data_IF_958690521980
#
_entry.id   IF_958690521980
#
_cell.length_a   1.000
_cell.length_b   1.000
_cell.length_c   1.000
_cell.angle_alpha   90.00
_cell.angle_beta   90.00
_cell.angle_gamma   90.00
#
_symmetry.space_group_name_H-M   'P 1'
#
loop_
_entity.id
_entity.type
_entity.pdbx_description
1 polymer ?
#
# COMPACT_ATOMS: atom_id res chain seq x y z
N UNK A 1 -2.82 0.07 13.03
CA UNK A 1 -3.31 1.54 12.29
C UNK A 1 -3.89 2.58 12.62
N UNK A 2 -3.39 3.84 12.78
CA UNK A 2 -3.59 5.08 13.26
C UNK A 2 -5.31 4.96 13.01
N UNK A 3 -6.30 5.17 13.48
CA UNK A 3 -7.53 5.70 12.75
C UNK A 3 -7.32 7.57 12.77
N UNK A 4 -7.49 8.10 11.53
CA UNK A 4 -7.10 9.45 10.93
C UNK A 4 -8.86 10.13 11.03
N UNK A 5 -9.05 10.78 11.46
CA UNK A 5 -9.86 11.57 11.98
C UNK A 5 -9.50 12.90 11.05
N UNK A 6 -10.39 13.07 10.19
CA UNK A 6 -9.79 14.18 9.31
C UNK A 6 -10.51 15.86 9.78
N UNK A 7 -9.28 16.99 9.53
CA UNK A 7 -10.14 18.17 10.24
C UNK A 7 -9.50 18.37 11.49
N UNK A 8 -8.48 17.05 12.23
CA UNK A 8 -8.03 16.49 13.65
C UNK A 8 -6.80 16.00 13.71
N UNK A 9 -6.66 14.73 12.66
CA UNK A 9 -5.53 14.23 12.60
C UNK A 9 -4.28 15.36 11.73
N UNK A 10 -3.28 15.06 12.03
CA UNK A 10 -2.22 15.90 11.65
C UNK A 10 -0.93 14.82 11.06
N UNK A 11 -0.26 15.22 9.78
CA UNK A 11 0.95 14.53 9.47
C UNK A 11 1.99 14.35 10.54
N UNK A 12 2.42 13.20 10.80
CA UNK A 12 3.92 13.30 11.41
C UNK A 12 5.19 13.75 11.12
N UNK A 13 5.15 14.19 9.91
CA UNK A 13 6.26 15.11 9.73
C UNK A 13 6.41 16.84 9.19
N UNK A 14 5.08 17.10 8.85
CA UNK A 14 5.08 18.57 8.59
C UNK A 14 3.73 18.81 9.76
N UNK A 15 3.33 18.45 10.22
CA UNK A 15 2.09 18.74 11.37
C UNK A 15 1.07 19.44 10.58
N UNK A 16 1.06 19.28 9.35
CA UNK A 16 -0.28 19.83 8.40
C UNK A 16 -1.41 19.03 8.88
N UNK A 17 -2.81 19.77 8.82
CA UNK A 17 -4.40 18.90 9.35
C UNK A 17 -4.49 18.17 8.17
N UNK A 18 -4.78 17.04 8.28
CA UNK A 18 -5.45 15.73 6.95
C UNK A 18 -6.49 16.65 6.41
N UNK A 19 -6.83 16.41 5.54
CA UNK A 19 -7.97 16.89 4.81
C UNK A 19 -8.62 15.61 3.82
N UNK A 20 -9.77 15.82 4.16
CA UNK A 20 -10.26 14.59 2.96
C UNK A 20 -10.10 14.47 1.76
N UNK A 21 -9.15 15.39 0.96
CA UNK A 21 -8.74 15.02 -0.23
C UNK A 21 -7.28 14.70 -0.69
N UNK A 22 -6.57 14.74 0.60
CA UNK A 22 -5.31 14.63 0.97
C UNK A 22 -5.03 13.48 0.80
N UNK A 23 -3.62 12.80 0.22
CA UNK A 23 -3.45 11.76 -0.15
C UNK A 23 -2.62 11.24 1.13
N UNK A 24 -2.09 10.11 1.86
CA UNK A 24 -2.00 9.86 3.10
C UNK A 24 -1.12 8.71 3.11
N UNK A 25 0.01 7.87 3.73
CA UNK A 25 0.11 6.89 4.21
C UNK A 25 -0.11 6.60 5.48
N UNK A 26 -0.53 5.51 6.46
CA UNK A 26 -0.40 5.33 7.57
C UNK A 26 0.87 3.69 7.95
N UNK A 27 1.75 4.16 8.55
CA UNK A 27 2.97 3.42 8.88
C UNK A 27 2.33 1.98 9.79
N UNK A 28 2.82 0.72 10.17
CA UNK A 28 2.47 -0.01 11.24
C UNK A 28 3.25 0.79 11.96
N UNK A 29 2.96 0.41 13.25
CA UNK A 29 3.78 0.51 14.61
C UNK A 29 5.03 -0.17 14.50
N UNK A 30 6.38 0.60 14.60
CA UNK A 30 7.55 -0.28 14.42
C UNK A 30 8.64 0.73 15.93
N UNK A 31 9.11 -0.32 15.74
CA UNK A 31 10.74 0.07 16.95
C UNK A 31 11.25 1.02 16.86
N UNK A 32 11.10 2.04 17.42
CA UNK A 32 12.08 3.47 17.87
C UNK A 32 12.24 4.34 18.73
N UNK A 33 12.88 5.11 19.38
CA UNK A 33 12.96 5.80 20.27
C UNK A 33 12.49 7.42 19.96
N UNK A 34 11.97 7.76 21.12
CA UNK A 34 11.64 9.05 20.94
C UNK A 34 12.77 10.23 20.16
N UNK A 35 13.90 10.24 20.20
CA UNK A 35 14.93 10.71 19.93
C UNK A 35 14.90 10.62 18.38
N UNK A 36 14.15 9.14 17.82
CA UNK A 36 14.87 9.01 16.72
C UNK A 36 13.30 9.98 15.61
N UNK A 37 14.10 10.51 14.45
CA UNK A 37 13.01 11.03 13.85
C UNK A 37 11.72 10.17 13.16
N UNK A 38 12.31 9.05 12.82
CA UNK A 38 11.64 7.82 12.71
C UNK A 38 10.10 7.79 14.08
N UNK A 39 10.27 8.22 14.80
CA UNK A 39 9.37 7.80 16.19
C UNK A 39 8.08 8.53 15.60
N UNK A 40 8.01 9.53 15.01
CA UNK A 40 6.36 10.02 14.55
C UNK A 40 6.09 9.36 13.71
N UNK A 41 7.16 8.54 13.07
CA UNK A 41 5.53 7.95 11.84
C UNK A 41 5.30 6.69 12.54
N UNK A 42 5.79 6.27 13.46
CA UNK A 42 5.42 5.26 14.18
C UNK A 42 4.16 4.87 14.32
N UNK A 43 3.29 4.39 14.08
CA UNK A 43 1.56 4.45 13.85
C UNK A 43 1.11 5.94 13.45
N UNK A 44 2.05 6.48 12.77
CA UNK A 44 1.62 8.07 12.82
C UNK A 44 1.19 7.37 11.00
N UNK A 45 0.03 9.45 10.50
CA UNK A 45 -0.34 8.92 9.34
C UNK A 45 0.54 10.18 8.56
N UNK A 46 0.85 10.19 7.54
CA UNK A 46 2.03 11.03 6.92
C UNK A 46 1.74 11.15 5.38
N UNK A 47 1.71 12.70 5.01
CA UNK A 47 0.73 13.07 3.76
C UNK A 47 2.12 12.87 2.73
N UNK A 48 1.77 12.10 1.74
CA UNK A 48 2.73 11.22 0.44
C UNK A 48 3.77 12.18 0.27
N UNK A 49 3.02 13.72 0.17
CA UNK A 49 4.11 14.68 -0.49
C UNK A 49 5.09 14.53 0.14
N UNK A 50 4.69 15.18 1.75
CA UNK A 50 5.90 14.82 2.66
C UNK A 50 6.32 14.00 2.35
N UNK A 51 6.02 13.22 3.20
CA UNK A 51 7.08 11.35 3.00
C UNK A 51 8.03 11.71 1.90
N UNK A 52 7.68 11.91 0.62
CA UNK A 52 8.56 11.72 -0.90
C UNK A 52 9.46 12.59 -0.85
N UNK A 53 9.27 13.88 -0.04
CA UNK A 53 10.40 15.15 0.15
C UNK A 53 10.87 15.05 1.36
N UNK A 54 11.20 13.97 2.03
CA UNK A 54 11.23 13.65 3.46
C UNK A 54 12.91 13.02 3.72
N UNK A 55 13.92 13.72 4.40
CA UNK A 55 15.24 13.35 4.20
C UNK A 55 15.37 11.81 4.79
N UNK A 56 14.74 11.21 5.75
CA UNK A 56 14.75 10.02 6.29
C UNK A 56 13.47 9.03 5.76
N UNK A 57 13.18 9.39 4.72
CA UNK A 57 11.97 8.40 3.68
C UNK A 57 12.72 6.75 3.69
N UNK A 58 13.76 6.58 3.32
CA UNK A 58 14.23 5.62 2.80
C UNK A 58 14.54 4.68 4.79
N UNK A 59 14.50 5.30 5.29
CA UNK A 59 15.11 4.93 6.78
C UNK A 59 13.27 4.39 6.98
N UNK A 60 12.38 5.28 7.22
CA UNK A 60 11.07 4.77 7.46
C UNK A 60 10.39 3.65 6.71
N UNK A 61 10.69 3.67 5.42
CA UNK A 61 10.16 2.41 4.27
C UNK A 61 10.90 1.26 5.21
N UNK A 62 11.99 1.57 5.27
CA UNK A 62 13.06 0.46 5.55
C UNK A 62 12.71 -0.42 7.02
N UNK A 63 12.40 0.56 8.55
CA UNK A 63 12.16 0.26 9.12
C UNK A 63 10.24 -0.41 9.11
N UNK A 64 9.63 0.19 8.11
CA UNK A 64 8.42 -0.44 7.68
C UNK A 64 8.45 -2.05 7.31
N UNK A 65 9.77 -2.12 6.09
CA UNK A 65 9.64 -3.59 5.62
C UNK A 65 10.02 -4.32 6.37
N UNK A 66 11.24 -4.12 7.68
CA UNK A 66 11.15 -5.23 8.89
C UNK A 66 9.93 -5.60 9.62
N UNK A 67 9.57 -4.26 10.22
CA UNK A 67 8.04 -4.82 10.70
C UNK A 67 7.53 -6.08 10.03
N UNK A 68 6.94 -5.42 8.75
CA UNK A 68 6.34 -6.12 7.87
C UNK A 68 6.46 -7.69 8.11
N UNK A 69 7.65 -8.06 7.27
CA UNK A 69 8.30 -9.49 7.50
C UNK A 69 8.48 -9.58 8.98
N UNK A 70 9.23 -9.42 9.64
CA UNK A 70 8.37 -9.92 11.01
C UNK A 70 7.61 -10.52 11.50
N UNK A 71 6.56 -9.17 11.33
CA UNK A 71 5.05 -9.50 11.86
C UNK A 71 4.14 -10.87 11.37
N UNK A 72 4.65 -10.85 9.53
CA UNK A 72 3.98 -11.86 9.21
C UNK A 72 5.04 -13.10 9.33
N UNK A 73 6.31 -13.15 9.61
CA UNK A 73 7.07 -14.42 9.66
C UNK A 73 6.66 -15.55 10.64
N UNK A 74 5.80 -14.43 11.91
CA UNK A 74 5.02 -15.47 12.98
C UNK A 74 3.65 -15.21 13.14
N UNK A 75 2.93 -14.68 11.93
CA UNK A 75 1.85 -14.42 11.86
C UNK A 75 1.06 -15.79 11.50
N UNK A 76 -0.07 -16.68 12.46
CA UNK A 76 -0.95 -17.80 12.01
C UNK A 76 -2.34 -17.19 11.22
N UNK A 77 -2.43 -15.73 11.22
CA UNK A 77 -3.50 -14.98 10.16
C UNK A 77 -3.44 -15.47 8.22
N UNK A 78 -1.94 -15.32 8.38
CA UNK A 78 -1.48 -14.84 7.14
C UNK A 78 -0.05 -15.45 6.51
N UNK A 79 -0.48 -16.52 4.86
CA UNK A 79 0.39 -17.55 4.38
C UNK A 79 1.38 -16.44 3.60
N UNK A 80 2.74 -16.45 3.31
CA UNK A 80 3.43 -16.14 2.43
C UNK A 80 3.11 -16.21 1.00
N UNK A 81 3.12 -15.89 0.41
CA UNK A 81 3.04 -16.58 -1.43
C UNK A 81 4.13 -16.03 -2.49
N UNK A 82 4.16 -14.97 -2.09
CA UNK A 82 5.51 -14.31 -2.60
C UNK A 82 6.48 -13.29 -2.09
N UNK A 83 7.61 -12.86 -1.94
CA UNK A 83 8.55 -12.49 -1.46
C UNK A 83 9.55 -11.68 -2.33
N UNK A 84 9.91 -10.37 -2.46
CA UNK A 84 11.24 -10.45 -3.16
C UNK A 84 11.20 -8.73 -2.41
N UNK A 85 12.72 -8.30 -3.02
CA UNK A 85 13.19 -6.62 -1.97
C UNK A 85 11.74 -5.43 -2.31
N UNK A 86 10.90 -5.56 -3.39
CA UNK A 86 10.07 -4.84 -3.86
C UNK A 86 8.32 -5.11 -3.35
N UNK A 87 8.17 -6.23 -3.10
CA UNK A 87 6.99 -6.68 -2.60
C UNK A 87 7.08 -8.34 -1.47
N UNK A 88 5.79 -8.06 -0.61
CA UNK A 88 5.30 -8.87 -0.03
C UNK A 88 4.15 -9.22 -0.04
N UNK A 89 4.17 -10.59 -0.51
CA UNK A 89 2.23 -10.86 -0.87
C UNK A 89 1.81 -11.92 0.02
N UNK A 90 0.78 -11.49 0.68
CA UNK A 90 0.36 -12.72 2.01
C UNK A 90 -1.20 -13.07 1.01
N UNK A 91 -1.55 -14.35 1.54
CA UNK A 91 -2.72 -15.12 1.51
C UNK A 91 -3.88 -14.82 3.04
N UNK A 92 -4.59 -14.33 3.67
CA UNK A 92 -5.33 -14.11 4.92
C UNK A 92 -6.14 -15.12 4.76
N UNK A 93 -5.75 -16.48 5.99
CA UNK A 93 -6.79 -17.11 5.83
C UNK A 93 -8.10 -17.45 6.01
N UNK A 94 -8.39 -16.56 7.06
CA UNK A 94 -9.58 -16.24 7.82
C UNK A 94 -11.18 -15.75 6.54
N UNK A 95 -10.52 -14.24 6.18
CA UNK A 95 -11.05 -13.72 4.96
C UNK A 95 -11.19 -13.83 3.68
N UNK A 96 -10.37 -14.73 3.85
CA UNK A 96 -9.86 -15.20 2.18
C UNK A 96 -8.97 -14.08 1.13
N UNK A 97 -8.40 -13.14 1.72
CA UNK A 97 -7.96 -11.93 0.96
C UNK A 97 -6.22 -11.92 0.97
N UNK A 98 -6.01 -11.45 -0.38
CA UNK A 98 -4.52 -11.45 -0.43
C UNK A 98 -4.36 -9.63 -0.25
N UNK A 99 -3.21 -9.85 0.42
CA UNK A 99 -2.56 -8.57 1.10
C UNK A 99 -1.25 -8.74 0.20
N UNK A 100 -1.11 -7.41 -0.71
CA UNK A 100 -0.02 -7.07 -1.48
C UNK A 100 0.95 -5.70 -0.83
N UNK A 101 1.79 -5.03 -0.40
CA UNK A 101 2.67 -4.81 0.29
C UNK A 101 3.69 -4.38 -0.67
N UNK A 102 3.70 -3.06 -0.63
CA UNK A 102 4.53 -2.05 -1.95
C UNK A 102 6.03 -1.96 -0.84
N UNK A 103 6.71 -1.95 -0.61
CA UNK A 103 7.96 -2.03 0.18
C UNK A 103 8.51 -0.18 -0.04
N UNK A 104 8.97 -0.45 -1.21
CA UNK A 104 9.43 1.47 -2.16
C UNK A 104 8.64 2.13 -1.57
N UNK A 105 6.98 2.03 -1.46
CA UNK A 105 5.91 3.32 -1.10
C UNK A 105 5.36 3.45 0.19
N UNK A 106 5.89 2.17 0.80
CA UNK A 106 4.68 1.98 2.08
C UNK A 106 3.80 1.70 1.95
N UNK A 107 2.91 1.46 0.66
CA UNK A 107 1.51 0.87 0.24
C UNK A 107 1.25 -0.44 0.92
N UNK A 108 0.14 -0.63 1.33
CA UNK A 108 -0.72 -1.58 1.19
C UNK A 108 -1.82 -1.73 0.76
N UNK A 109 -2.09 -2.85 -0.80
CA UNK A 109 -3.28 -3.05 -0.84
C UNK A 109 -3.77 -4.06 -0.37
N UNK A 110 -5.07 -4.21 -0.10
CA UNK A 110 -5.46 -5.51 0.18
C UNK A 110 -7.14 -5.76 -0.54
N UNK A 111 -7.19 -6.95 -1.08
CA UNK A 111 -8.05 -7.78 -2.09
C UNK A 111 -8.77 -8.94 -1.36
N UNK A 112 -9.87 -9.04 -1.86
CA UNK A 112 -10.51 -10.60 -2.08
C UNK A 112 -9.79 -11.08 -2.96
N UNK A 113 -9.57 -12.41 -2.96
CA UNK A 113 -9.16 -13.65 -3.13
C UNK A 113 -9.62 -14.01 -4.74
N UNK A 114 -10.76 -13.83 -5.01
CA UNK A 114 -11.79 -14.01 -6.39
C UNK A 114 -11.43 -12.54 -7.11
N UNK A 115 -10.70 -11.55 -6.75
CA UNK A 115 -10.59 -10.57 -7.76
C UNK A 115 -9.57 -10.36 -8.91
N UNK A 116 -8.88 -11.01 -7.78
CA UNK A 116 -7.02 -11.60 -8.90
C UNK A 116 -7.45 -11.61 -10.29
N UNK A 117 -8.19 -12.87 -10.43
CA UNK A 117 -8.30 -13.11 -11.31
C UNK A 117 -8.43 -12.27 -12.55
N UNK A 118 -10.22 -11.37 -12.09
CA UNK A 118 -10.73 -10.03 -12.87
C UNK A 118 -9.77 -9.34 -13.12
N UNK A 119 -8.56 -9.12 -12.13
CA UNK A 119 -7.84 -7.99 -12.51
C UNK A 119 -6.82 -7.98 -13.32
N UNK A 120 -6.20 -9.07 -13.24
CA UNK A 120 -5.23 -10.27 -14.24
C UNK A 120 -6.11 -10.43 -15.70
N UNK A 121 -7.30 -10.52 -15.87
CA UNK A 121 -7.92 -10.27 -17.27
C UNK A 121 -8.03 -9.32 -17.68
N UNK A 122 -7.80 -7.51 -16.60
CA UNK A 122 -7.91 -6.11 -17.19
C UNK A 122 -6.80 -5.73 -17.35
N UNK A 123 -5.75 -6.05 -16.64
CA UNK A 123 -4.39 -5.70 -16.91
C UNK A 123 -3.25 -5.91 -17.80
N UNK A 124 -3.94 -7.35 -18.76
CA UNK A 124 -3.13 -7.88 -19.49
C UNK A 124 -3.41 -6.86 -20.64
N UNK A 125 -4.26 -6.54 -20.87
CA UNK A 125 -5.01 -5.61 -22.32
C UNK A 125 -4.51 -4.14 -21.86
N UNK A 126 -4.35 -3.37 -23.13
CA UNK A 126 -4.62 -1.77 -23.11
C UNK A 126 -5.69 -1.17 -21.99
N UNK A 127 -5.67 -0.09 -21.76
CA UNK A 127 -6.63 0.27 -20.47
C UNK A 127 -6.04 1.49 -20.61
N UNK A 128 -7.73 2.58 -20.18
CA UNK A 128 -7.11 4.03 -19.58
C UNK A 128 -7.24 4.20 -18.10
N UNK A 129 -8.53 3.54 -17.83
CA UNK A 129 -8.63 3.38 -16.39
C UNK A 129 -9.30 2.53 -15.84
N UNK A 130 -9.47 2.09 -15.19
CA UNK A 130 -9.38 0.28 -14.39
C UNK A 130 -10.49 0.83 -12.49
N UNK A 131 -11.53 0.33 -11.97
CA UNK A 131 -12.12 0.22 -10.96
C UNK A 131 -12.42 -0.94 -10.46
N UNK A 132 -11.94 -1.56 -9.62
CA UNK A 132 -12.46 -2.58 -8.74
C UNK A 132 -12.72 -1.92 -7.50
N UNK A 133 -13.83 -2.79 -7.40
CA UNK A 133 -14.33 -2.72 -6.04
C UNK A 133 -13.94 -3.58 -4.81
N UNK A 134 -13.30 -3.10 -3.84
CA UNK A 134 -12.59 -4.18 -3.64
C UNK A 134 -13.32 -4.97 -2.44
N UNK A 135 -14.39 -3.66 -1.43
CA UNK A 135 -14.74 -4.07 0.06
C UNK A 135 -16.07 -3.19 -0.14
N UNK A 136 -16.92 -3.06 0.35
CA UNK A 136 -17.62 -2.00 0.56
C UNK A 136 -17.91 -1.05 0.75
N UNK A 137 -16.71 -0.80 1.07
CA UNK A 137 -16.11 0.29 1.86
C UNK A 137 -14.84 1.22 0.81
N UNK A 138 -14.11 0.18 -0.06
CA UNK A 138 -13.01 -0.19 -0.65
C UNK A 138 -12.71 0.23 -1.70
N UNK A 139 -12.54 1.14 -2.33
CA UNK A 139 -12.13 1.05 -4.36
C UNK A 139 -10.57 1.06 -4.52
N UNK A 140 -9.85 0.47 -5.37
CA UNK A 140 -8.74 0.36 -6.12
C UNK A 140 -9.10 0.36 -7.60
N UNK A 141 -8.23 1.88 -7.62
CA UNK A 141 -8.59 2.41 -9.30
C UNK A 141 -6.87 2.79 -9.53
N UNK A 142 -6.73 1.72 -11.05
CA UNK A 142 -5.57 2.06 -11.84
C UNK A 142 -6.18 3.07 -12.91
N UNK A 143 -5.13 4.45 -13.29
CA UNK A 143 -5.10 4.75 -14.33
C UNK A 143 -3.95 4.88 -14.76
N UNK A 144 -3.63 4.70 -16.24
CA UNK A 144 -2.57 4.16 -17.19
C UNK A 144 -2.40 5.63 -17.85
N UNK A 145 -1.85 6.23 -18.25
CA UNK A 145 -1.44 7.35 -19.38
C UNK A 145 -0.13 6.50 -19.96
N UNK A 146 0.46 7.25 -21.03
CA UNK A 146 1.11 6.42 -21.92
C UNK A 146 3.03 6.42 -21.13
N UNK A 147 3.07 7.04 -20.23
CA UNK A 147 4.59 6.81 -19.12
C UNK A 147 4.35 6.23 -18.28
N UNK A 148 3.44 6.30 -17.16
CA UNK A 148 3.17 6.06 -16.06
C UNK A 148 1.93 4.94 -15.85
N UNK A 149 1.64 4.11 -14.69
CA UNK A 149 0.44 3.64 -14.14
C UNK A 149 0.12 3.96 -12.35
N UNK A 150 -0.94 5.17 -12.21
CA UNK A 150 -1.11 5.45 -10.87
C UNK A 150 -1.94 4.17 -10.54
N UNK A 151 -1.41 3.84 -9.12
CA UNK A 151 -2.66 2.73 -8.53
C UNK A 151 -3.17 3.59 -7.45
N UNK A 152 -4.24 3.55 -7.06
CA UNK A 152 -5.00 4.14 -5.87
C UNK A 152 -5.95 3.59 -5.20
N UNK A 153 -6.03 3.46 -3.96
CA UNK A 153 -6.98 2.96 -2.74
C UNK A 153 -7.75 4.54 -2.38
N UNK A 154 -8.32 3.67 -2.37
CA UNK A 154 -9.66 5.08 -1.96
C UNK A 154 -10.18 3.67 -0.39
N UNK A 155 -10.61 4.55 0.39
CA UNK A 155 -11.48 3.32 1.63
C UNK A 155 -12.16 4.70 2.34
N UNK A 156 -13.33 4.35 2.27
CA UNK A 156 -15.26 5.32 2.67
C UNK A 156 -15.16 6.53 1.88
N UNK A 157 -14.66 6.35 0.61
CA UNK A 157 -14.25 7.93 0.21
C UNK A 157 -13.80 9.23 0.62
N UNK A 158 -12.97 8.71 1.88
CA UNK A 158 -12.18 9.63 2.72
C UNK A 158 -10.87 9.56 2.81
N UNK A 159 -10.36 8.18 2.69
CA UNK A 159 -8.95 8.14 2.71
C UNK A 159 -8.37 7.71 1.51
N UNK A 160 -7.16 8.06 0.89
CA UNK A 160 -6.96 7.87 -0.21
C UNK A 160 -5.48 7.77 -0.01
N UNK A 161 -4.54 6.82 -0.68
CA UNK A 161 -3.39 6.20 -0.82
C UNK A 161 -3.04 6.37 -2.92
N UNK A 162 -2.13 6.96 -3.29
CA UNK A 162 -1.93 6.95 -4.18
C UNK A 162 0.14 6.51 -4.84
N UNK A 163 -0.19 5.88 -5.80
CA UNK A 163 1.59 5.79 -6.05
C UNK A 163 1.71 5.70 -7.47
N UNK A 164 2.70 6.48 -7.96
CA UNK A 164 2.90 6.18 -9.31
C UNK A 164 3.50 5.22 -9.80
N UNK A 165 3.59 4.47 -10.72
CA UNK A 165 4.32 3.29 -11.02
C UNK A 165 5.09 3.49 -12.37
N UNK A 166 6.92 3.88 -12.89
CA UNK A 166 6.60 3.37 -13.62
C UNK A 166 6.33 2.60 -14.74
N UNK A 167 7.08 2.60 -16.23
CA UNK A 167 6.69 1.40 -17.25
C UNK A 167 7.23 0.20 -16.65
N UNK A 168 8.24 0.00 -15.89
CA UNK A 168 9.28 -1.32 -15.83
C UNK A 168 8.46 -1.73 -14.31
N UNK A 169 8.11 -0.52 -13.40
CA UNK A 169 7.64 -1.43 -12.13
C UNK A 169 6.23 -2.02 -12.49
N UNK A 170 5.22 -1.75 -13.80
CA UNK A 170 4.31 -1.94 -13.84
C UNK A 170 4.29 -3.05 -14.31
N UNK A 171 4.97 -3.42 -15.59
CA UNK A 171 5.17 -4.71 -16.11
C UNK A 171 5.60 -5.52 -14.86
N UNK A 172 6.30 -5.21 -13.66
CA UNK A 172 6.79 -5.80 -12.66
C UNK A 172 5.31 -6.30 -12.10
N UNK A 173 4.47 -5.32 -11.78
CA UNK A 173 3.16 -6.06 -10.96
C UNK A 173 2.73 -6.91 -11.89
N UNK A 174 2.33 -6.82 -13.36
CA UNK A 174 1.32 -7.03 -14.17
C UNK A 174 2.26 -8.69 -13.95
N UNK A 175 3.63 -8.84 -13.96
CA UNK A 175 4.11 -10.36 -13.65
C UNK A 175 3.60 -11.26 -12.14
N UNK A 176 4.07 -10.32 -11.39
CA UNK A 176 3.85 -10.69 -10.00
C UNK A 176 2.26 -11.17 -9.60
N UNK A 177 1.54 -10.28 -10.65
CA UNK A 177 -0.10 -10.53 -10.29
C UNK A 177 -0.27 -12.05 -10.87
N UNK A 178 0.25 -12.09 -12.45
CA UNK A 178 0.12 -13.69 -12.89
C UNK A 178 0.69 -14.60 -12.20
N UNK A 179 1.86 -14.03 -11.59
CA UNK A 179 2.28 -15.73 -10.56
C UNK A 179 1.99 -15.80 -9.35
N UNK A 180 1.27 -15.07 -8.80
CA UNK A 180 -0.02 -15.00 -7.74
C UNK A 180 -1.14 -15.90 -8.02
N UNK A 181 -1.28 -15.64 -8.97
CA UNK A 181 -2.75 -16.54 -9.86
C UNK A 181 -2.56 -17.91 -10.13
N UNK A 182 -0.82 -18.20 -10.25
CA UNK A 182 -0.49 -19.55 -11.01
C UNK A 182 -0.26 -20.81 -9.78
N UNK A 183 -0.28 -20.19 -8.66
CA UNK A 183 -0.36 -20.49 -7.69
C UNK A 183 -1.27 -20.85 -6.50
N UNK A 184 -2.34 -20.38 -7.01
CA UNK A 184 -3.71 -20.84 -6.71
C UNK A 184 -4.41 -22.02 -7.47
#
# INVERSE_FOLDING_TARGET
MALVIFGKSHCAISDKVIQRDDNFVCFPPFPSKPTDPLYKCSDGCVLRVELENWKYKENVLEASKNFWLQHYASSQMFTTIFRDDTYLVLHGTIENKIRIIFFQYGLVVDLPASLLSEIYNHIRHDFDELHFQVYPNSLLTLEKDKERTRLMLTIKEVQQDCIILSKDEWKRFCTLIQTIRQRK
#
